data_IF_019555610969
#
_entry.id   IF_019555610969
#
_cell.length_a   1.000
_cell.length_b   1.000
_cell.length_c   1.000
_cell.angle_alpha   90.00
_cell.angle_beta   90.00
_cell.angle_gamma   90.00
#
_symmetry.space_group_name_H-M   'P 1'
#
loop_
_entity.id
_entity.type
_entity.pdbx_description
1 polymer ?
#
# COMPACT_ATOMS: atom_id res chain seq x y z
N UNK A 1 -22.34 -39.53 -9.77
CA UNK A 1 -21.71 -39.21 -8.68
C UNK A 1 -20.66 -38.83 -8.62
N UNK A 2 -20.67 -37.16 -9.18
CA UNK A 2 -19.95 -36.27 -8.81
C UNK A 2 -18.73 -35.86 -8.13
N UNK A 3 -17.47 -36.37 -8.82
CA UNK A 3 -16.41 -36.57 -7.69
C UNK A 3 -15.93 -35.53 -7.63
N UNK A 4 -15.87 -35.05 -6.06
CA UNK A 4 -15.01 -33.90 -5.28
C UNK A 4 -13.92 -33.65 -5.31
N UNK A 5 -13.03 -33.23 -5.46
CA UNK A 5 -11.49 -32.92 -5.72
C UNK A 5 -11.41 -31.27 -5.53
N UNK A 6 -10.80 -31.33 -4.80
CA UNK A 6 -9.35 -30.29 -4.13
C UNK A 6 -9.57 -29.03 -4.50
N UNK A 7 -10.17 -27.76 -3.71
CA UNK A 7 -9.89 -26.70 -3.51
C UNK A 7 -9.15 -25.92 -2.51
N UNK A 8 -7.66 -26.90 -2.58
CA UNK A 8 -6.55 -26.70 -1.56
C UNK A 8 -5.54 -26.39 -2.31
N UNK A 9 -5.50 -25.70 -3.21
CA UNK A 9 -4.52 -24.73 -4.38
C UNK A 9 -4.47 -23.34 -4.25
N UNK A 10 -5.25 -22.38 -3.56
CA UNK A 10 -5.53 -21.00 -3.80
C UNK A 10 -4.71 -20.67 -2.43
N UNK A 11 -4.52 -20.70 -1.26
CA UNK A 11 -3.86 -20.34 -0.31
C UNK A 11 -2.39 -20.18 -0.35
N UNK A 12 -1.65 -21.13 -1.46
CA UNK A 12 0.08 -21.15 -1.33
C UNK A 12 0.32 -19.94 -2.75
N UNK A 13 -0.66 -19.85 -3.15
CA UNK A 13 -0.55 -18.66 -4.38
C UNK A 13 -0.42 -17.02 -4.09
N UNK A 14 -1.00 -16.83 -2.49
CA UNK A 14 -1.00 -15.66 -2.33
C UNK A 14 0.47 -15.29 -1.37
N UNK A 15 0.95 -16.26 -0.33
CA UNK A 15 2.33 -16.49 -0.16
C UNK A 15 3.47 -16.38 -1.02
N UNK A 16 3.60 -16.82 -2.24
CA UNK A 16 4.76 -16.77 -2.86
C UNK A 16 5.18 -15.12 -3.61
N UNK A 17 3.74 -14.96 -3.42
CA UNK A 17 3.74 -13.06 -4.06
C UNK A 17 4.86 -12.32 -2.95
N UNK A 18 4.44 -13.07 -1.31
CA UNK A 18 5.30 -11.91 -1.05
C UNK A 18 6.66 -12.46 -0.81
N UNK A 19 6.97 -13.60 -1.34
CA UNK A 19 8.36 -14.38 -1.09
C UNK A 19 9.13 -14.19 -2.42
N UNK A 20 8.46 -14.11 -3.33
CA UNK A 20 9.47 -13.48 -4.76
C UNK A 20 10.19 -12.07 -5.04
N UNK A 21 9.36 -11.26 -3.67
CA UNK A 21 10.01 -10.38 -3.78
C UNK A 21 11.72 -10.00 -3.35
N UNK A 22 12.21 -10.62 -3.04
CA UNK A 22 13.27 -10.84 -2.75
C UNK A 22 14.24 -11.87 -3.90
N UNK A 23 14.16 -12.46 -5.30
CA UNK A 23 14.90 -12.78 -6.38
C UNK A 23 14.02 -13.32 -7.19
N UNK A 24 14.24 -12.01 -8.33
CA UNK A 24 14.09 -12.58 -9.73
C UNK A 24 15.04 -11.41 -10.01
N UNK A 25 16.38 -12.26 -10.44
CA UNK A 25 17.47 -11.62 -11.77
C UNK A 25 16.64 -11.75 -12.50
N UNK A 26 15.59 -11.16 -13.35
CA UNK A 26 15.48 -10.64 -14.54
C UNK A 26 16.07 -9.35 -15.38
N UNK A 27 17.03 -8.98 -15.67
CA UNK A 27 17.57 -7.85 -16.17
C UNK A 27 16.60 -7.81 -17.61
N UNK A 28 15.81 -7.48 -17.76
CA UNK A 28 15.12 -6.40 -18.52
C UNK A 28 15.64 -5.12 -18.91
N UNK A 29 16.73 -4.84 -19.43
CA UNK A 29 17.26 -3.95 -20.40
C UNK A 29 15.90 -2.70 -20.57
N UNK A 30 15.24 -2.39 -19.81
CA UNK A 30 14.53 -0.95 -20.62
C UNK A 30 15.50 -0.38 -21.68
N UNK A 31 14.90 -0.72 -22.95
CA UNK A 31 15.17 0.22 -23.85
C UNK A 31 14.41 1.82 -23.08
N UNK A 32 15.46 2.56 -23.28
CA UNK A 32 15.08 3.88 -22.96
C UNK A 32 13.82 4.77 -23.71
N UNK A 33 13.10 4.63 -22.54
CA UNK A 33 11.23 5.66 -23.06
C UNK A 33 12.19 6.98 -23.21
N UNK A 34 12.13 7.63 -24.56
CA UNK A 34 13.09 9.14 -24.83
C UNK A 34 12.56 9.95 -23.95
N UNK A 35 13.27 10.41 -23.30
CA UNK A 35 12.98 12.08 -23.26
C UNK A 35 12.04 13.23 -23.89
N UNK A 36 10.89 12.43 -24.29
CA UNK A 36 10.47 13.04 -25.60
C UNK A 36 8.97 12.87 -25.52
N UNK A 37 8.50 12.04 -25.04
CA UNK A 37 7.37 11.30 -24.69
C UNK A 37 6.55 12.51 -24.61
N UNK A 38 5.97 13.18 -25.06
CA UNK A 38 4.42 14.41 -24.53
C UNK A 38 3.67 13.64 -23.89
N UNK A 39 3.86 14.32 -22.78
CA UNK A 39 2.76 14.24 -21.45
C UNK A 39 1.54 14.78 -21.90
N UNK A 40 0.16 13.89 -21.99
CA UNK A 40 -1.00 15.16 -21.73
C UNK A 40 -1.40 14.58 -20.43
N UNK A 41 -3.02 15.14 -20.43
CA UNK A 41 -3.85 14.99 -19.01
C UNK A 41 -4.06 13.10 -19.06
N UNK A 42 -4.68 12.77 -19.90
CA UNK A 42 -4.79 11.38 -20.19
C UNK A 42 -3.43 10.01 -19.83
N UNK A 43 -2.34 10.55 -20.12
CA UNK A 43 -1.03 9.72 -20.35
C UNK A 43 -0.61 10.10 -18.37
N UNK A 44 -0.55 11.18 -17.37
CA UNK A 44 -0.78 11.22 -16.42
C UNK A 44 -1.84 10.41 -15.43
N UNK A 45 -2.83 10.13 -15.65
CA UNK A 45 -3.46 9.31 -15.26
C UNK A 45 -2.96 7.80 -15.70
N UNK A 46 -2.17 7.79 -16.18
CA UNK A 46 -1.86 6.03 -16.35
C UNK A 46 -0.26 6.03 -16.02
N UNK A 47 -0.01 4.03 -15.47
CA UNK A 47 1.15 3.71 -15.43
C UNK A 47 2.23 4.06 -16.23
N UNK A 48 3.13 4.42 -15.62
CA UNK A 48 4.70 5.04 -16.45
C UNK A 48 5.70 3.70 -16.09
N UNK A 49 6.47 3.35 -17.19
CA UNK A 49 7.00 2.27 -16.81
C UNK A 49 8.15 2.42 -15.84
N UNK A 50 8.90 1.77 -15.33
CA UNK A 50 9.41 2.03 -14.15
C UNK A 50 9.36 2.86 -13.61
N UNK A 51 8.34 3.82 -13.36
CA UNK A 51 7.95 4.82 -12.26
C UNK A 51 7.20 4.36 -11.56
N UNK A 52 6.36 3.48 -11.24
CA UNK A 52 5.38 3.12 -10.04
C UNK A 52 5.79 2.65 -9.00
N UNK A 53 5.33 3.92 -7.73
CA UNK A 53 5.98 3.35 -6.43
C UNK A 53 4.59 2.56 -6.26
N UNK A 54 5.61 1.13 -5.54
CA UNK A 54 5.01 0.06 -4.99
C UNK A 54 4.00 0.20 -3.49
N UNK A 55 4.77 0.99 -2.95
CA UNK A 55 3.55 0.92 -1.23
C UNK A 55 4.48 2.78 -1.13
N UNK A 56 3.46 3.70 -0.81
CA UNK A 56 3.11 4.66 0.53
C UNK A 56 2.37 4.43 0.99
N UNK A 57 3.04 4.20 2.31
CA UNK A 57 2.64 3.98 3.57
C UNK A 57 2.42 4.60 4.94
N UNK A 58 2.97 6.77 4.75
CA UNK A 58 2.51 7.14 4.98
C UNK A 58 3.95 8.46 5.69
N UNK A 59 3.78 9.39 6.21
CA UNK A 59 4.80 10.23 6.53
C UNK A 59 5.84 9.40 7.61
N UNK A 60 7.50 9.79 7.06
CA UNK A 60 8.65 8.88 7.77
C UNK A 60 8.65 9.12 8.96
N UNK A 61 8.38 10.39 9.81
CA UNK A 61 8.21 10.22 11.52
C UNK A 61 7.24 9.45 12.45
N UNK A 62 6.00 9.27 11.53
CA UNK A 62 5.04 8.70 12.23
C UNK A 62 5.59 7.05 12.09
N UNK A 63 5.76 6.73 10.91
CA UNK A 63 6.33 5.44 10.72
C UNK A 63 7.37 4.83 11.97
N UNK A 64 8.62 5.71 11.59
CA UNK A 64 9.69 5.97 12.66
C UNK A 64 9.07 5.43 14.01
N UNK A 65 8.09 6.11 14.60
CA UNK A 65 7.40 6.34 15.70
C UNK A 65 6.92 4.85 15.99
N UNK A 66 5.93 4.59 15.28
CA UNK A 66 5.51 3.18 15.25
C UNK A 66 6.46 2.14 15.40
N UNK A 67 6.99 2.17 14.10
CA UNK A 67 8.25 1.30 14.66
C UNK A 67 9.18 1.27 15.81
N UNK A 68 9.55 1.71 16.31
CA UNK A 68 10.34 1.89 17.62
C UNK A 68 9.47 1.35 18.94
N UNK A 69 8.66 1.94 18.86
CA UNK A 69 7.21 1.60 19.61
C UNK A 69 7.06 -0.49 19.73
N UNK A 70 6.99 -0.81 18.90
CA UNK A 70 6.53 -2.13 18.11
C UNK A 70 7.76 -2.53 17.97
N UNK A 71 8.85 -2.21 17.82
CA UNK A 71 10.11 -3.14 17.60
C UNK A 71 10.49 -4.00 17.89
N UNK A 72 10.00 -4.13 19.80
CA UNK A 72 10.27 -5.52 20.15
C UNK A 72 9.54 -6.21 20.18
N UNK A 73 7.93 -6.59 19.16
CA UNK A 73 7.42 -7.84 18.57
C UNK A 73 8.15 -7.93 17.13
N UNK A 74 8.96 -7.34 16.22
CA UNK A 74 9.61 -7.87 15.17
C UNK A 74 10.15 -9.16 15.06
N UNK A 75 9.87 -10.69 14.43
CA UNK A 75 10.75 -11.50 14.09
C UNK A 75 11.89 -11.06 14.06
N UNK A 76 12.86 -12.29 14.64
CA UNK A 76 14.26 -11.95 14.21
C UNK A 76 14.71 -12.68 13.11
N UNK A 77 15.74 -11.75 12.13
CA UNK A 77 16.17 -12.55 10.94
C UNK A 77 16.14 -14.20 10.96
N UNK A 78 15.30 -14.27 9.42
CA UNK A 78 15.32 -16.00 8.97
C UNK A 78 14.24 -16.32 10.11
N UNK A 79 13.29 -15.50 10.84
CA UNK A 79 12.36 -16.20 11.36
C UNK A 79 11.00 -16.22 10.66
N UNK A 80 10.27 -17.56 10.24
CA UNK A 80 9.24 -17.88 8.88
C UNK A 80 8.06 -18.01 9.97
N UNK A 81 8.17 -18.02 11.19
CA UNK A 81 6.81 -17.73 11.79
C UNK A 81 5.80 -16.62 11.61
N UNK A 82 5.00 -16.87 10.14
CA UNK A 82 4.07 -15.79 9.76
C UNK A 82 3.02 -15.52 11.01
N UNK A 83 2.94 -16.06 12.07
CA UNK A 83 2.13 -15.38 13.14
C UNK A 83 2.67 -14.56 14.04
N UNK A 84 3.87 -14.57 14.16
CA UNK A 84 4.94 -13.63 15.08
C UNK A 84 4.99 -11.81 13.68
N UNK A 85 5.00 -12.16 12.64
CA UNK A 85 5.00 -10.81 11.46
C UNK A 85 3.53 -10.49 11.26
N UNK A 86 2.65 -11.08 11.33
CA UNK A 86 1.05 -10.27 11.42
C UNK A 86 1.06 -10.08 12.95
N UNK A 87 1.55 -10.38 13.98
CA UNK A 87 1.66 -9.78 15.29
C UNK A 87 2.28 -8.06 15.24
N UNK A 88 3.80 -8.03 14.87
CA UNK A 88 4.25 -7.42 14.75
C UNK A 88 3.43 -6.07 13.87
N UNK A 89 3.03 -6.34 12.24
CA UNK A 89 2.07 -5.69 11.36
C UNK A 89 1.03 -4.90 11.98
N UNK A 90 0.14 -5.68 12.65
CA UNK A 90 -0.77 -5.59 13.07
C UNK A 90 -1.13 -4.35 14.57
N UNK A 91 0.19 -4.86 15.18
CA UNK A 91 0.18 -3.40 16.21
C UNK A 91 0.91 -2.04 15.60
N UNK A 92 1.69 -2.79 14.48
CA UNK A 92 2.49 -1.21 13.94
C UNK A 92 0.88 -0.16 13.48
N UNK A 93 0.48 -1.05 12.33
CA UNK A 93 -0.64 -0.60 11.76
C UNK A 93 -1.93 -0.13 12.87
N UNK A 94 -2.15 -0.73 14.02
CA UNK A 94 -3.14 -0.20 14.86
C UNK A 94 -2.15 1.30 15.56
N UNK A 95 -0.95 1.31 15.56
CA UNK A 95 0.13 2.56 16.19
C UNK A 95 -0.73 3.79 15.02
N UNK A 96 -0.15 3.31 13.60
CA UNK A 96 -0.30 4.12 12.58
C UNK A 96 -2.15 4.89 12.38
N UNK A 97 -2.88 3.89 12.49
CA UNK A 97 -4.36 4.83 12.87
C UNK A 97 -4.98 5.45 14.08
N UNK A 98 -4.15 4.77 15.10
CA UNK A 98 -4.65 5.72 15.97
C UNK A 98 -4.03 7.09 16.20
N UNK A 99 -2.98 7.04 15.46
CA UNK A 99 -2.19 9.26 15.35
C UNK A 99 -3.04 9.57 14.33
N UNK A 100 -3.63 9.08 13.28
CA UNK A 100 -4.28 9.75 12.44
C UNK A 100 -5.87 9.22 12.82
N UNK A 101 -6.16 9.07 13.74
CA UNK A 101 -8.00 9.01 14.41
C UNK A 101 -8.35 7.70 13.30
N UNK A 102 -7.78 7.37 12.75
CA UNK A 102 -8.47 6.69 11.66
C UNK A 102 -9.28 5.52 12.00
N UNK A 103 -9.09 5.27 13.22
CA UNK A 103 -9.93 3.77 14.42
C UNK A 103 -11.29 4.37 14.36
N UNK A 104 -12.53 3.93 14.11
CA UNK A 104 -13.86 3.94 14.52
C UNK A 104 -14.56 3.04 15.72
N UNK A 105 -15.75 2.78 15.63
CA UNK A 105 -16.20 2.32 16.68
C UNK A 105 -16.28 0.89 16.28
N UNK A 106 -15.79 -0.29 17.33
CA UNK A 106 -16.02 -1.70 17.05
C UNK A 106 -14.83 -2.09 15.65
N UNK A 107 -13.94 -1.08 15.96
CA UNK A 107 -12.68 -1.54 14.76
C UNK A 107 -12.51 -1.36 13.96
N UNK A 108 -13.56 -0.60 13.25
CA UNK A 108 -13.77 -0.05 12.30
C UNK A 108 -12.89 0.95 11.93
N UNK A 109 -13.36 1.25 10.28
CA UNK A 109 -12.38 2.29 9.57
C UNK A 109 -13.39 4.18 9.57
N UNK A 110 -12.75 4.79 10.39
CA UNK A 110 -13.63 6.37 11.12
C UNK A 110 -13.28 7.30 9.40
N UNK A 111 -14.08 6.28 8.57
CA UNK A 111 -13.70 7.25 7.48
C UNK A 111 -14.04 9.32 7.19
N UNK A 112 -14.91 9.50 8.49
CA UNK A 112 -14.74 10.98 9.07
C UNK A 112 -13.18 11.35 8.96
N UNK A 113 -12.39 10.78 9.81
CA UNK A 113 -11.21 11.05 9.91
C UNK A 113 -9.99 10.87 8.52
N UNK A 114 -10.58 10.10 8.20
CA UNK A 114 -10.28 9.59 6.42
C UNK A 114 -10.17 10.87 5.29
N UNK A 115 -11.76 11.37 5.38
CA UNK A 115 -12.02 12.36 4.04
C UNK A 115 -11.26 13.63 5.25
N UNK A 116 -11.26 14.14 6.70
CA UNK A 116 -10.75 15.42 6.98
C UNK A 116 -8.92 14.98 6.95
N UNK A 117 -8.39 14.21 6.90
CA UNK A 117 -6.85 14.51 6.82
C UNK A 117 -6.74 14.29 5.46
N UNK A 118 -7.67 13.91 4.18
CA UNK A 118 -7.04 14.17 2.90
C UNK A 118 -7.52 15.18 2.65
N UNK A 119 -8.69 16.00 3.38
CA UNK A 119 -9.09 17.43 2.81
C UNK A 119 -7.99 18.21 3.24
N UNK A 120 -7.12 17.89 4.27
CA UNK A 120 -6.35 18.82 4.79
C UNK A 120 -4.36 18.33 4.53
N UNK A 121 -4.26 17.36 4.03
CA UNK A 121 -3.24 16.88 3.45
C UNK A 121 -2.78 17.23 1.85
N UNK A 122 -3.83 16.91 1.20
CA UNK A 122 -4.26 17.00 -0.25
C UNK A 122 -5.00 17.99 -0.48
N UNK A 123 -4.85 19.69 0.19
CA UNK A 123 -6.18 20.53 -0.52
C UNK A 123 -5.99 21.47 -1.55
N UNK A 124 -4.53 21.34 -2.48
CA UNK A 124 -4.37 21.78 -3.46
C UNK A 124 -4.03 20.91 -4.20
N UNK A 125 -4.13 19.08 -3.83
CA UNK A 125 -4.20 18.06 -5.01
C UNK A 125 -5.76 17.18 -4.87
N UNK A 126 -6.33 17.76 -5.84
CA UNK A 126 -7.81 17.03 -5.79
C UNK A 126 -7.70 15.04 -5.95
N UNK A 127 -6.99 15.23 -7.18
CA UNK A 127 -6.79 13.60 -7.40
C UNK A 127 -5.40 12.75 -6.64
N UNK A 128 -5.32 13.48 -5.79
CA UNK A 128 -4.49 12.72 -4.73
C UNK A 128 -5.26 12.61 -3.53
N UNK A 129 -6.48 13.63 -3.01
CA UNK A 129 -7.16 13.37 -2.40
C UNK A 129 -8.06 12.32 -2.51
N UNK A 130 -8.87 12.98 -4.09
CA UNK A 130 -9.76 12.03 -4.05
C UNK A 130 -9.33 9.73 -4.09
N UNK A 131 -8.24 9.81 -4.54
CA UNK A 131 -7.24 8.13 -4.62
C UNK A 131 -7.49 7.97 -3.44
N UNK A 132 -6.60 8.49 -2.12
CA UNK A 132 -6.96 8.38 -0.92
C UNK A 132 -8.13 8.05 -0.49
N UNK A 133 -9.34 8.68 -0.34
CA UNK A 133 -10.49 8.67 -0.07
C UNK A 133 -11.18 7.33 -0.73
N UNK A 134 -11.12 7.10 -2.15
CA UNK A 134 -11.37 6.13 -2.73
C UNK A 134 -10.70 4.68 -2.23
N UNK A 135 -9.13 4.78 -2.19
CA UNK A 135 -8.45 3.00 -1.19
C UNK A 135 -9.32 2.90 -0.54
N UNK A 136 -9.69 3.87 0.88
CA UNK A 136 -9.90 3.38 2.10
C UNK A 136 -11.33 3.28 1.87
N UNK A 137 -12.03 3.47 0.89
CA UNK A 137 -13.44 3.24 0.96
C UNK A 137 -13.50 1.78 0.30
N UNK A 138 -13.16 1.54 -0.87
CA UNK A 138 -12.57 0.31 -1.32
C UNK A 138 -12.22 -0.96 0.20
N UNK A 139 -10.94 -0.47 0.15
CA UNK A 139 -10.41 -1.49 1.00
C UNK A 139 -11.08 -2.07 2.31
N UNK A 140 -11.47 -0.77 3.08
CA UNK A 140 -12.76 -1.17 4.60
C UNK A 140 -13.56 -2.06 3.86
N UNK A 141 -14.41 -2.38 3.01
CA UNK A 141 -15.31 -3.04 2.40
C UNK A 141 -14.77 -4.11 1.96
N UNK A 142 -13.69 -4.36 1.12
CA UNK A 142 -12.95 -6.09 0.81
C UNK A 142 -12.27 -6.41 2.37
N UNK A 143 -11.79 -5.38 3.17
CA UNK A 143 -11.14 -6.50 4.33
C UNK A 143 -11.95 -6.73 4.99
N UNK A 144 -13.56 -6.28 5.24
CA UNK A 144 -14.37 -6.82 5.77
C UNK A 144 -14.98 -8.53 5.43
N UNK A 145 -14.81 -8.40 4.48
CA UNK A 145 -15.04 -9.82 3.54
C UNK A 145 -14.25 -11.01 4.20
N UNK A 146 -12.39 -10.59 3.65
CA UNK A 146 -11.55 -11.64 4.37
C UNK A 146 -11.70 -11.60 5.87
N UNK A 147 -11.52 -11.06 6.36
CA UNK A 147 -11.68 -10.78 8.17
C UNK A 147 -12.93 -11.71 8.64
N UNK A 148 -14.09 -11.65 7.73
CA UNK A 148 -14.64 -12.47 8.73
C UNK A 148 -14.76 -13.76 7.67
N UNK A 149 -14.33 -14.46 6.69
CA UNK A 149 -13.78 -15.60 5.98
C UNK A 149 -12.98 -15.90 7.34
N UNK A 150 -11.48 -15.32 7.82
CA UNK A 150 -10.68 -15.84 8.24
C UNK A 150 -11.06 -15.88 10.09
N UNK A 151 -11.65 -15.21 10.88
CA UNK A 151 -12.17 -15.17 11.91
C UNK A 151 -13.28 -16.65 12.04
N UNK A 152 -13.83 -17.35 10.72
CA UNK A 152 -14.32 -18.76 10.58
C UNK A 152 -13.47 -19.67 10.86
N UNK A 153 -12.58 -19.46 10.16
CA UNK A 153 -11.48 -20.63 9.80
C UNK A 153 -10.55 -20.83 11.33
N UNK A 154 -10.44 -21.83 12.11
CA UNK A 154 -10.07 -22.37 13.41
C UNK A 154 -8.34 -22.24 12.92
N UNK A 155 -7.65 -22.50 11.79
CA UNK A 155 -6.06 -22.13 11.21
C UNK A 155 -6.12 -20.80 10.95
N UNK A 156 -6.69 -19.76 10.57
CA UNK A 156 -6.72 -18.72 10.57
C UNK A 156 -6.38 -17.78 11.87
N UNK A 157 -7.30 -18.08 12.72
CA UNK A 157 -7.63 -18.03 13.60
C UNK A 157 -6.62 -18.62 14.89
N UNK A 158 -5.52 -19.03 14.53
CA UNK A 158 -4.95 -18.80 15.38
C UNK A 158 -3.50 -18.33 14.53
N UNK A 159 -3.26 -17.72 13.77
CA UNK A 159 -2.36 -17.20 13.34
C UNK A 159 -2.54 -15.48 13.85
N UNK A 160 -4.18 -15.07 13.53
CA UNK A 160 -4.25 -13.93 14.08
C UNK A 160 -4.45 -13.79 15.86
N UNK A 161 -4.27 -15.12 16.63
CA UNK A 161 -4.58 -15.38 18.33
C UNK A 161 -4.39 -14.06 19.06
N UNK A 162 -2.44 -13.29 18.21
CA UNK A 162 -2.12 -12.55 19.31
C UNK A 162 -1.83 -11.33 18.20
N UNK A 163 -2.60 -11.30 17.43
CA UNK A 163 -2.67 -9.59 16.28
C UNK A 163 -3.37 -8.35 17.14
N UNK A 164 -3.01 -7.50 16.89
CA UNK A 164 -3.91 -6.53 17.07
C UNK A 164 -4.98 -6.19 16.28
N UNK A 165 -5.93 -5.28 16.65
CA UNK A 165 -7.32 -5.19 15.77
C UNK A 165 -7.13 -6.08 14.26
N UNK A 166 -7.01 -7.60 14.04
CA UNK A 166 -6.62 -7.63 12.90
C UNK A 166 -7.65 -7.37 11.46
N UNK A 167 -8.59 -6.65 11.43
CA UNK A 167 -9.49 -5.79 10.86
C UNK A 167 -8.64 -5.04 10.20
N UNK A 168 -8.00 -4.13 11.10
CA UNK A 168 -7.15 -3.18 10.76
C UNK A 168 -5.71 -3.49 9.47
N UNK A 169 -5.58 -4.72 9.73
CA UNK A 169 -3.93 -5.02 9.11
C UNK A 169 -4.74 -5.65 7.46
N UNK A 170 -5.68 -6.00 7.33
CA UNK A 170 -6.23 -6.30 6.45
C UNK A 170 -6.70 -5.08 5.57
N UNK A 171 -7.18 -3.99 6.35
CA UNK A 171 -7.53 -2.49 5.15
C UNK A 171 -5.91 -2.41 4.83
N UNK A 172 -4.75 -2.77 5.67
CA UNK A 172 -3.56 -2.12 5.44
C UNK A 172 -3.26 -2.77 4.06
N UNK A 173 -3.16 -4.14 4.19
CA UNK A 173 -2.48 -5.30 2.95
C UNK A 173 -3.19 -4.69 1.78
N UNK A 174 -5.00 -4.59 1.79
CA UNK A 174 -5.84 -4.07 0.91
C UNK A 174 -4.84 -2.96 -0.01
N UNK A 175 -4.35 -2.00 0.71
CA UNK A 175 -4.06 -0.41 0.35
C UNK A 175 -2.65 -0.90 -0.41
N UNK A 176 -2.18 -2.02 0.00
CA UNK A 176 -0.78 -2.12 -0.90
C UNK A 176 -1.68 -2.95 -2.09
N UNK A 177 -2.31 -4.05 -1.99
CA UNK A 177 -2.93 -4.41 -3.41
C UNK A 177 -3.83 -3.10 -3.88
N UNK A 178 -4.17 -2.33 -3.78
CA UNK A 178 -5.04 -1.64 -4.41
C UNK A 178 -3.90 -0.41 -5.25
N UNK A 179 -2.63 0.04 -4.65
CA UNK A 179 -1.58 0.63 -5.03
C UNK A 179 -1.00 -0.51 -6.24
N UNK A 180 -0.94 -1.71 -6.02
CA UNK A 180 0.09 -2.65 -7.25
C UNK A 180 -1.52 -3.21 -8.45
N UNK A 181 -2.67 -3.20 -8.35
CA UNK A 181 -3.61 -3.47 -9.04
C UNK A 181 -4.63 -2.16 -9.96
N UNK A 182 -4.44 -1.33 -9.15
CA UNK A 182 -5.21 0.14 -9.81
C UNK A 182 -4.31 0.77 -10.77
N UNK A 183 -5.04 1.72 -11.18
CA UNK A 183 -3.87 2.51 -12.22
C UNK A 183 -2.75 3.18 -10.88
N UNK A 184 -1.84 3.42 -11.54
CA UNK A 184 -0.57 4.47 -11.11
C UNK A 184 -0.52 5.61 -11.60
N UNK A 185 -1.11 6.79 -10.73
CA UNK A 185 -1.32 7.93 -11.72
C UNK A 185 0.03 8.58 -11.07
N UNK A 186 0.06 10.04 -11.96
CA UNK A 186 1.89 10.50 -11.77
C UNK A 186 1.97 10.70 -10.61
N UNK A 187 1.50 11.31 -9.25
CA UNK A 187 1.57 11.68 -8.00
C UNK A 187 1.57 10.52 -7.43
N UNK A 188 1.72 9.00 -8.26
CA UNK A 188 2.46 7.67 -7.55
C UNK A 188 3.85 7.52 -8.37
N UNK A 189 4.28 8.00 -8.87
CA UNK A 189 5.67 7.97 -9.71
C UNK A 189 6.57 8.54 -8.80
N UNK A 190 7.61 7.42 -8.65
CA UNK A 190 8.73 7.65 -7.72
C UNK A 190 9.92 7.09 -8.76
N UNK A 191 9.99 6.15 -9.34
CA UNK A 191 11.28 5.45 -9.58
C UNK A 191 11.98 4.86 -8.82
N UNK A 192 12.94 4.52 -9.61
CA UNK A 192 14.29 3.90 -7.90
C UNK A 192 15.71 4.17 -8.96
N UNK A 193 16.27 4.36 -7.55
CA UNK A 193 17.53 4.48 -8.34
C UNK A 193 18.60 3.55 -8.83
N UNK A 194 18.09 2.36 -8.13
CA UNK A 194 18.64 0.58 -8.74
C UNK A 194 18.48 0.87 -10.08
N UNK A 195 16.94 1.38 -10.90
CA UNK A 195 16.85 1.27 -11.87
C UNK A 195 17.16 2.15 -12.72
N UNK A 196 17.56 3.47 -12.33
CA UNK A 196 18.03 4.74 -12.80
C UNK A 196 16.75 5.64 -13.14
N UNK A 197 15.65 4.97 -12.87
CA UNK A 197 14.34 5.92 -13.47
C UNK A 197 13.64 7.24 -12.77
N UNK A 198 14.45 7.52 -11.45
CA UNK A 198 14.23 8.38 -10.61
C UNK A 198 13.99 9.62 -11.48
N UNK A 199 15.42 10.60 -11.94
CA UNK A 199 15.25 11.39 -12.25
C UNK A 199 13.87 11.95 -13.50
N UNK A 200 13.73 10.44 -14.13
CA UNK A 200 12.85 11.03 -15.11
C UNK A 200 12.08 10.89 -14.83
N UNK A 201 11.37 9.92 -13.53
CA UNK A 201 10.03 9.87 -13.10
C UNK A 201 9.41 11.13 -12.20
N UNK A 202 10.52 11.47 -11.49
CA UNK A 202 10.54 13.00 -11.21
C UNK A 202 10.37 14.46 -11.74
N UNK A 203 11.06 14.20 -12.82
CA UNK A 203 10.37 15.34 -14.52
C UNK A 203 9.31 15.19 -14.55
N UNK A 204 9.26 13.82 -14.89
CA UNK A 204 7.51 13.38 -15.43
C UNK A 204 6.42 13.94 -14.65
N UNK A 205 6.44 13.47 -13.34
CA UNK A 205 5.82 13.84 -12.29
C UNK A 205 5.41 15.35 -12.30
N UNK A 206 6.61 16.35 -12.45
CA UNK A 206 6.57 17.40 -11.87
C UNK A 206 5.56 18.23 -13.10
N UNK A 207 5.87 17.71 -14.44
CA UNK A 207 5.44 17.96 -15.89
C UNK A 207 3.49 17.55 -15.82
N UNK A 208 3.14 16.54 -14.75
CA UNK A 208 1.81 16.25 -15.12
C UNK A 208 1.28 17.55 -13.85
N UNK A 209 1.75 17.40 -12.65
CA UNK A 209 1.32 18.93 -11.67
C UNK A 209 0.83 20.00 -12.62
N UNK A 210 1.93 20.47 -13.46
CA UNK A 210 1.98 21.62 -14.44
C UNK A 210 0.69 21.17 -15.15
N UNK A 211 0.52 20.30 -15.85
CA UNK A 211 -0.50 20.12 -16.81
C UNK A 211 -1.87 20.20 -16.04
N UNK A 212 -2.01 19.99 -14.95
CA UNK A 212 -3.20 20.32 -13.49
C UNK A 212 -3.41 21.44 -13.09
N UNK A 213 -2.60 21.69 -13.63
CA UNK A 213 -3.10 23.24 -13.49
C UNK A 213 -2.23 23.67 -11.66
N UNK A 214 -1.80 23.01 -11.31
CA UNK A 214 -1.21 22.55 -9.81
C UNK A 214 0.02 22.93 -9.70
N UNK A 215 0.66 23.42 -8.18
CA UNK A 215 2.18 23.20 -8.15
C UNK A 215 2.39 22.07 -7.87
N UNK A 216 3.80 21.55 -8.26
CA UNK A 216 4.32 20.14 -7.59
C UNK A 216 4.18 20.08 -5.96
N UNK A 217 4.11 19.27 -5.07
CA UNK A 217 4.25 19.53 -3.86
C UNK A 217 6.01 19.69 -3.57
N UNK A 218 6.19 20.72 -2.20
CA UNK A 218 7.51 20.90 -1.99
C UNK A 218 8.06 19.49 -1.19
N UNK A 219 9.72 19.27 -2.02
CA UNK A 219 9.96 18.11 -1.77
C UNK A 219 10.35 18.23 0.35
N UNK A 220 10.05 17.21 0.67
CA UNK A 220 10.34 17.34 2.32
C UNK A 220 11.49 17.01 1.64
N UNK A 221 12.89 18.03 2.75
CA UNK A 221 13.80 17.83 2.56
C UNK A 221 14.44 17.16 3.59
N UNK A 222 14.52 16.16 3.44
CA UNK A 222 15.07 15.26 4.84
C UNK A 222 16.81 15.19 3.67
#
# INVERSE_FOLDING_TARGET
MVNRTSCSWLLPLLLVAMVAGQDSEESSSISSSSSGEDLSEEKCGKERNGCCSELYIGEEEELVKCFTIHSSKLPPDGDSDIGKTLRFLSCFVECLYKQKKYIGKSDTINMKMVKLDAETTYADRPKEKEYHINMFEHCRKDAMGIYNMLKASPGAKALLKNACRPYLLMVFLCQSDYHQKHECPYFRWEGTEKAGTKDQCEDAKDKCYLIDGIAPPTKSTI
#
